data_IF_369110189832
#
_entry.id   IF_369110189832
#
_cell.length_a   1.000
_cell.length_b   1.000
_cell.length_c   1.000
_cell.angle_alpha   90.00
_cell.angle_beta   90.00
_cell.angle_gamma   90.00
#
_symmetry.space_group_name_H-M   'P 1'
#
loop_
_entity.id
_entity.type
_entity.pdbx_description
1 polymer ?
#
# COMPACT_ATOMS: atom_id res chain seq x y z
N UNK A 1 6.41 24.86 -17.32
CA UNK A 1 6.16 23.87 -16.80
C UNK A 1 7.15 24.23 -15.75
N UNK A 2 7.22 24.42 -14.45
CA UNK A 2 7.88 24.66 -13.13
C UNK A 2 7.92 22.64 -12.79
N UNK A 3 8.48 22.27 -12.24
CA UNK A 3 8.95 20.68 -12.22
C UNK A 3 8.45 21.28 -10.77
N UNK A 4 7.96 21.23 -9.84
CA UNK A 4 7.35 20.89 -8.55
C UNK A 4 8.55 20.33 -7.67
N UNK A 5 9.34 21.51 -7.02
CA UNK A 5 10.54 20.78 -6.33
C UNK A 5 10.33 19.12 -5.22
N UNK A 6 10.58 18.11 -5.67
CA UNK A 6 10.33 16.77 -5.82
C UNK A 6 11.50 17.29 -4.41
N UNK A 7 10.77 17.10 -3.15
CA UNK A 7 11.46 17.11 -1.53
C UNK A 7 12.50 15.71 -1.42
N UNK A 8 13.26 15.60 -1.61
CA UNK A 8 14.52 14.43 -1.25
C UNK A 8 13.62 13.71 0.22
N UNK A 9 13.32 14.53 1.22
CA UNK A 9 12.59 14.04 1.98
C UNK A 9 11.67 12.83 1.94
N UNK A 10 10.68 13.40 0.94
CA UNK A 10 9.65 12.38 1.12
C UNK A 10 9.90 11.14 0.26
N UNK A 11 10.98 11.08 -0.50
CA UNK A 11 11.56 9.69 -0.71
C UNK A 11 12.44 8.81 -0.02
N UNK A 12 12.75 9.54 0.87
CA UNK A 12 13.65 9.49 2.03
C UNK A 12 12.83 8.14 3.45
N UNK A 13 11.33 9.06 3.39
CA UNK A 13 10.50 8.19 4.14
C UNK A 13 9.55 7.22 3.49
N UNK A 14 9.79 6.97 1.94
CA UNK A 14 9.29 6.30 1.54
C UNK A 14 9.71 4.51 1.49
N UNK A 15 10.97 4.59 1.25
CA UNK A 15 11.42 3.53 1.04
C UNK A 15 12.68 2.98 2.39
N UNK A 16 12.31 1.71 2.72
CA UNK A 16 12.94 0.78 3.17
C UNK A 16 14.23 1.23 3.16
N UNK A 17 15.53 0.54 4.01
CA UNK A 17 16.40 0.46 3.46
C UNK A 17 16.90 -1.03 2.87
N UNK A 18 17.85 -0.82 2.43
CA UNK A 18 18.13 -2.19 1.37
C UNK A 18 18.67 -3.17 1.88
N UNK A 19 19.05 -4.46 2.54
CA UNK A 19 18.01 -5.18 1.33
C UNK A 19 16.50 -5.21 1.57
N UNK A 20 15.82 -4.70 2.48
CA UNK A 20 14.19 -4.46 2.98
C UNK A 20 13.46 -4.35 1.84
N UNK A 21 13.68 -3.55 1.42
CA UNK A 21 13.19 -2.97 0.22
C UNK A 21 12.90 -3.89 -0.86
N UNK A 22 14.22 -3.88 -1.34
CA UNK A 22 13.85 -5.09 -2.87
C UNK A 22 13.16 -6.34 -1.95
N UNK A 23 13.38 -7.10 -0.60
CA UNK A 23 12.97 -8.35 -0.36
C UNK A 23 11.21 -8.15 -0.01
N UNK A 24 11.11 -7.39 0.03
CA UNK A 24 9.36 -6.52 0.26
C UNK A 24 9.01 -6.15 -0.77
N UNK A 25 9.72 -6.73 -2.31
CA UNK A 25 8.97 -6.61 -3.55
C UNK A 25 9.56 -4.95 -4.22
N UNK A 26 9.90 -4.29 -3.74
CA UNK A 26 10.31 -2.96 -3.90
C UNK A 26 9.05 -2.49 -4.69
N UNK A 27 8.96 -1.63 -6.14
CA UNK A 27 8.35 -0.51 -6.41
C UNK A 27 7.00 -1.23 -6.75
N UNK A 28 7.49 -2.68 -7.40
CA UNK A 28 6.42 -3.36 -7.54
C UNK A 28 5.30 -3.75 -6.51
N UNK A 29 5.73 -3.89 -5.36
CA UNK A 29 4.86 -4.10 -4.18
C UNK A 29 3.93 -2.70 -3.59
N UNK A 30 5.07 -1.81 -4.09
CA UNK A 30 4.59 -0.77 -3.92
C UNK A 30 3.20 0.02 -4.25
N UNK A 31 3.66 -0.51 -5.75
CA UNK A 31 2.41 -0.22 -6.84
C UNK A 31 1.00 -1.19 -6.56
N UNK A 32 1.42 -2.67 -6.20
CA UNK A 32 0.34 -3.16 -5.80
C UNK A 32 -0.42 -2.71 -4.80
N UNK A 33 -0.02 -2.46 -3.54
CA UNK A 33 -0.32 -2.27 -2.25
C UNK A 33 -1.36 -0.31 -2.45
N UNK A 34 -0.67 0.47 -2.83
CA UNK A 34 -1.59 1.39 -2.98
C UNK A 34 -2.61 1.23 -3.90
N UNK A 35 -2.50 0.74 -5.24
CA UNK A 35 -3.68 0.50 -6.07
C UNK A 35 -4.86 -0.21 -5.42
N UNK A 36 -4.34 -0.96 -4.38
CA UNK A 36 -5.51 -1.38 -3.85
C UNK A 36 -5.66 -1.08 -2.51
N UNK A 37 -5.04 -0.19 -1.91
CA UNK A 37 -6.03 0.70 -1.01
C UNK A 37 -6.80 1.63 -1.94
N UNK A 38 -6.10 2.28 -2.82
CA UNK A 38 -6.95 3.39 -3.71
C UNK A 38 -8.66 2.87 -4.27
N UNK A 39 -8.59 1.50 -4.62
CA UNK A 39 -9.80 0.79 -4.75
C UNK A 39 -10.60 0.44 -3.73
N UNK A 40 -10.01 0.47 -2.82
CA UNK A 40 -11.27 0.29 -1.38
C UNK A 40 -11.50 1.37 -0.61
N UNK A 41 -10.83 2.30 -0.67
CA UNK A 41 -11.26 3.71 -0.32
C UNK A 41 -12.13 4.79 -1.34
N UNK A 42 -12.29 4.32 -2.66
CA UNK A 42 -12.83 4.77 -3.50
C UNK A 42 -13.84 3.84 -4.00
N UNK A 43 -15.03 3.86 -3.89
CA UNK A 43 -16.33 3.15 -4.78
C UNK A 43 -16.34 4.10 -5.88
N UNK A 44 -17.23 3.37 -6.78
CA UNK A 44 -17.51 3.60 -7.95
C UNK A 44 -17.92 5.36 -7.77
N UNK A 45 -19.49 5.42 -6.63
CA UNK A 45 -19.93 6.28 -6.19
C UNK A 45 -20.00 6.99 -4.88
N UNK A 46 -20.27 7.89 -4.55
CA UNK A 46 -20.04 8.54 -3.60
C UNK A 46 -19.29 8.86 -2.40
N UNK A 47 -18.03 9.08 -2.98
CA UNK A 47 -16.32 9.26 -2.25
C UNK A 47 -16.19 10.99 -2.96
N UNK A 48 -15.73 11.56 -1.64
CA UNK A 48 -15.04 13.23 -1.48
C UNK A 48 -13.54 13.18 -2.26
N UNK A 49 -12.71 12.06 -2.15
CA UNK A 49 -11.56 12.27 -2.37
C UNK A 49 -11.11 11.25 -3.60
N UNK A 50 -10.50 11.95 -4.42
CA UNK A 50 -10.20 11.55 -6.09
C UNK A 50 -8.98 9.71 -5.41
N UNK A 51 -9.88 8.68 -6.47
CA UNK A 51 -9.06 7.58 -6.76
C UNK A 51 -7.21 8.16 -6.93
N UNK A 52 -7.16 8.73 -7.31
CA UNK A 52 -5.79 9.25 -7.70
C UNK A 52 -4.65 9.89 -7.01
N UNK A 53 -5.85 10.75 -5.50
CA UNK A 53 -5.18 11.42 -4.55
C UNK A 53 -4.96 10.32 -3.46
N UNK A 54 -6.14 9.19 -3.55
CA UNK A 54 -5.40 8.08 -2.13
C UNK A 54 -4.98 7.45 -2.76
N UNK A 55 -4.30 6.99 -4.06
CA UNK A 55 -3.61 6.69 -4.44
C UNK A 55 -2.41 6.76 -4.28
N UNK A 56 -1.90 8.52 -4.32
CA UNK A 56 -0.57 9.29 -4.21
C UNK A 56 -0.31 9.17 -2.61
N UNK A 57 -1.16 9.41 -1.89
CA UNK A 57 -1.58 9.48 -0.20
C UNK A 57 -1.00 8.15 -0.04
N UNK A 58 -1.17 7.14 -0.04
CA UNK A 58 -0.51 5.85 0.61
C UNK A 58 0.44 5.43 -0.42
N UNK A 59 1.07 6.02 -1.53
CA UNK A 59 2.33 5.96 -2.65
C UNK A 59 3.16 6.54 -1.43
N UNK A 60 3.27 7.13 -0.56
CA UNK A 60 4.23 8.18 -0.04
C UNK A 60 4.55 7.14 0.75
N UNK A 61 4.20 6.28 1.84
CA UNK A 61 4.48 5.77 3.19
C UNK A 61 5.59 4.66 2.64
N UNK A 62 6.24 4.16 3.68
CA UNK A 62 6.86 2.94 3.61
C UNK A 62 6.09 1.81 3.44
N UNK A 63 6.85 0.93 2.74
CA UNK A 63 6.07 -0.74 2.54
C UNK A 63 5.29 -1.18 3.92
N UNK A 64 6.18 -0.99 4.79
CA UNK A 64 5.32 -1.32 6.26
C UNK A 64 4.19 -0.83 6.71
N UNK A 65 4.07 0.64 6.35
CA UNK A 65 3.01 1.25 6.78
C UNK A 65 1.77 1.01 5.54
N UNK A 66 2.38 0.78 4.14
CA UNK A 66 1.48 0.55 2.90
C UNK A 66 0.42 -0.59 3.26
N UNK A 67 1.61 -1.79 3.87
CA UNK A 67 0.97 -2.84 4.06
C UNK A 67 -0.04 -2.50 5.43
N UNK A 68 0.27 -1.65 6.31
CA UNK A 68 -0.80 -1.78 7.48
C UNK A 68 -2.23 -1.26 7.06
N UNK A 69 -2.27 -0.72 5.70
CA UNK A 69 -3.52 -0.25 5.28
C UNK A 69 -4.64 -1.14 4.80
N UNK A 70 -3.84 -2.40 4.35
CA UNK A 70 -5.06 -3.44 4.20
C UNK A 70 -4.82 -4.95 5.36
N UNK A 71 -4.66 -4.27 6.58
CA UNK A 71 -4.45 -5.23 7.65
C UNK A 71 -5.16 -4.37 8.61
N UNK A 72 -6.03 -5.76 9.50
CA UNK A 72 -6.44 -5.21 10.52
C UNK A 72 -5.43 -5.34 11.89
N UNK A 73 -5.74 -4.86 12.89
CA UNK A 73 -5.03 -4.24 13.44
C UNK A 73 -4.05 -6.03 14.11
N UNK A 74 -4.96 -7.44 14.43
CA UNK A 74 -4.41 -8.67 14.30
C UNK A 74 -3.17 -8.84 13.50
N UNK A 75 -3.04 -8.06 12.19
CA UNK A 75 -2.33 -7.93 11.50
C UNK A 75 -2.63 -9.63 10.24
N UNK A 76 -3.73 -9.50 10.16
CA UNK A 76 -4.84 -10.48 9.43
C UNK A 76 -5.04 -9.50 7.80
N UNK A 77 -5.19 -9.99 6.98
CA UNK A 77 -5.91 -9.15 5.57
C UNK A 77 -7.35 -8.83 6.01
N UNK A 78 -7.96 -7.41 5.99
CA UNK A 78 -9.06 -6.95 6.00
C UNK A 78 -9.37 -7.29 5.35
N UNK A 79 -11.21 -7.17 5.57
CA UNK A 79 -12.14 -7.94 4.56
C UNK A 79 -12.41 -7.31 3.36
N UNK A 80 -12.44 -7.82 2.25
CA UNK A 80 -12.31 -6.82 0.72
C UNK A 80 -13.42 -6.34 0.67
N UNK A 81 -13.85 -4.81 0.70
CA UNK A 81 -14.97 -4.38 0.35
C UNK A 81 -16.06 -5.13 -1.01
N UNK A 82 -16.97 -5.00 -1.10
CA UNK A 82 -18.07 -5.59 -1.37
C UNK A 82 -18.14 -5.23 -3.23
N UNK A 83 -17.64 -3.93 -3.49
CA UNK A 83 -17.44 -3.21 -4.98
C UNK A 83 -16.55 -3.81 -5.43
N UNK A 84 -15.47 -4.52 -4.73
CA UNK A 84 -14.24 -4.68 -5.16
C UNK A 84 -15.09 -6.78 -5.69
N UNK A 85 -14.65 -6.82 -7.24
CA UNK A 85 -15.13 -7.82 -8.11
C UNK A 85 -13.67 -7.81 -8.79
N UNK A 86 -14.36 -9.35 -9.74
CA UNK A 86 -13.68 -10.09 -10.52
C UNK A 86 -11.74 -9.26 -10.57
N UNK A 87 -11.31 -9.11 -11.54
CA UNK A 87 -9.84 -8.90 -10.99
C UNK A 87 -9.17 -7.83 -10.05
N UNK A 88 -10.15 -7.00 -9.63
CA UNK A 88 -10.08 -5.95 -8.73
C UNK A 88 -9.92 -6.48 -7.51
N UNK A 89 -11.04 -7.59 -6.84
CA UNK A 89 -11.04 -8.41 -5.98
C UNK A 89 -9.79 -9.35 -5.98
N UNK A 90 -9.57 -10.24 -7.00
CA UNK A 90 -8.08 -10.84 -7.24
C UNK A 90 -6.96 -10.42 -6.84
N UNK A 91 -7.03 -9.04 -7.08
CA UNK A 91 -5.75 -8.24 -7.28
C UNK A 91 -5.94 -7.84 -5.31
N UNK A 92 -6.77 -7.28 -5.06
CA UNK A 92 -7.25 -7.26 -3.52
C UNK A 92 -6.80 -8.50 -2.55
N UNK A 93 -7.01 -9.64 -3.16
CA UNK A 93 -6.75 -10.89 -2.40
C UNK A 93 -5.70 -11.09 -2.21
N UNK A 94 -4.62 -10.85 -3.96
CA UNK A 94 -3.33 -11.30 -3.54
C UNK A 94 -2.57 -9.99 -2.26
N UNK A 95 -3.05 -8.47 -2.52
CA UNK A 95 -2.19 -7.71 -1.80
C UNK A 95 -2.71 -7.76 -0.30
N UNK A 96 -3.56 -8.58 -0.08
CA UNK A 96 -3.88 -8.16 1.35
C UNK A 96 -3.03 -9.74 1.89
N UNK A 97 -2.71 -11.01 1.21
CA UNK A 97 -1.89 -11.92 1.59
C UNK A 97 -0.33 -11.16 1.65
N UNK A 98 0.03 -10.48 0.81
CA UNK A 98 1.69 -9.96 0.45
C UNK A 98 1.55 -8.85 1.62
N UNK A 99 0.74 -7.95 2.13
CA UNK A 99 1.10 -6.84 3.32
C UNK A 99 0.72 -8.29 4.57
N UNK A 100 0.08 -8.95 4.82
CA UNK A 100 -0.06 -10.05 6.28
C UNK A 100 1.90 -10.46 6.29
N UNK A 101 2.55 -10.81 4.88
CA UNK A 101 3.72 -11.52 4.96
C UNK A 101 4.50 -10.60 5.27
N UNK A 102 4.70 -9.11 5.02
CA UNK A 102 5.56 -7.92 5.60
C UNK A 102 5.32 -7.89 6.38
N UNK A 103 4.03 -7.84 6.87
CA UNK A 103 4.35 -7.08 8.11
C UNK A 103 4.52 -8.13 9.39
N UNK A 104 4.34 -9.26 8.79
CA UNK A 104 5.01 -10.76 9.98
C UNK A 104 6.17 -10.76 9.75
N UNK A 105 7.29 -10.19 8.67
CA UNK A 105 8.32 -9.87 8.38
C UNK A 105 9.40 -9.20 8.35
N UNK A 106 8.26 -7.57 8.47
CA UNK A 106 8.90 -6.35 9.06
C UNK A 106 9.11 -6.93 10.83
N UNK A 107 8.28 -7.50 11.62
CA UNK A 107 8.16 -7.34 12.70
C UNK A 107 9.42 -8.09 13.26
N UNK A 108 9.59 -9.45 12.13
CA UNK A 108 10.87 -10.21 12.93
C UNK A 108 11.85 -9.26 12.79
N UNK A 109 12.17 -8.94 11.86
CA UNK A 109 13.33 -8.25 11.50
C UNK A 109 13.08 -6.29 12.28
N UNK A 110 12.39 -5.96 12.68
CA UNK A 110 12.56 -5.20 13.80
C UNK A 110 12.34 -3.55 13.57
N UNK A 111 11.41 -4.23 11.95
CA UNK A 111 11.12 -3.13 11.33
C UNK A 111 9.54 -2.80 11.45
N UNK A 112 9.76 -1.48 12.05
CA UNK A 112 8.07 -0.49 12.69
C UNK A 112 7.90 0.90 11.80
#
# INVERSE_FOLDING_TARGET
MPIGRVNAAKFIGRLLPEPHETDFGGEEAHNLLATVHADWACPPSGHSISWSDCYASADQLPLTRKADLLLEPNGEPSPIPAHLVGEARERAVRAGAHAAWIRREAHRRGLH
#
